data_IF_226450965610
#
_entry.id   IF_226450965610
#
_cell.length_a   1.000
_cell.length_b   1.000
_cell.length_c   1.000
_cell.angle_alpha   90.00
_cell.angle_beta   90.00
_cell.angle_gamma   90.00
#
_symmetry.space_group_name_H-M   'P 1'
#
loop_
_entity.id
_entity.type
_entity.pdbx_description
1 polymer ?
#
# COMPACT_ATOMS: atom_id res chain seq x y z
N UNK A 1 60.07 42.44 -28.02
CA UNK A 1 59.58 41.58 -28.10
C UNK A 1 58.79 41.34 -26.62
N UNK A 2 57.40 41.43 -27.15
CA UNK A 2 56.31 41.49 -25.90
C UNK A 2 55.60 40.21 -25.98
N UNK A 3 55.93 39.32 -24.55
CA UNK A 3 55.11 38.49 -24.20
C UNK A 3 53.50 38.70 -23.52
N UNK A 4 51.99 38.19 -24.45
CA UNK A 4 51.16 38.07 -24.38
C UNK A 4 50.86 36.88 -23.30
N UNK A 5 50.68 36.73 -22.59
CA UNK A 5 50.29 35.45 -21.79
C UNK A 5 48.77 35.68 -21.64
N UNK A 6 48.44 34.95 -21.96
CA UNK A 6 46.65 34.90 -22.12
C UNK A 6 46.17 33.97 -21.26
N UNK A 7 45.28 34.52 -20.09
CA UNK A 7 44.81 33.81 -18.88
C UNK A 7 43.66 33.30 -19.19
N UNK A 8 43.62 31.78 -19.72
CA UNK A 8 42.23 31.36 -19.66
C UNK A 8 41.49 31.11 -18.26
N UNK A 9 40.67 31.82 -18.14
CA UNK A 9 39.76 31.63 -17.02
C UNK A 9 38.64 30.79 -17.04
N UNK A 10 38.36 29.40 -16.50
CA UNK A 10 38.26 28.35 -16.62
C UNK A 10 36.73 28.51 -15.56
N UNK A 11 35.90 28.85 -16.04
CA UNK A 11 34.63 28.36 -15.14
C UNK A 11 33.80 27.48 -14.95
N UNK A 12 34.36 26.72 -14.00
CA UNK A 12 33.88 25.55 -13.44
C UNK A 12 32.20 26.01 -12.75
N UNK A 13 31.70 25.58 -13.72
CA UNK A 13 29.77 25.53 -13.59
C UNK A 13 29.75 23.72 -12.25
N UNK A 14 29.99 24.37 -10.88
CA UNK A 14 28.97 23.73 -10.51
C UNK A 14 27.61 23.49 -10.41
N UNK A 15 26.79 22.62 -10.85
CA UNK A 15 25.37 22.73 -10.98
C UNK A 15 25.57 21.73 -9.88
N UNK A 16 25.21 22.20 -8.73
CA UNK A 16 24.67 21.46 -7.65
C UNK A 16 23.32 21.25 -7.81
N UNK A 17 23.21 19.64 -7.71
CA UNK A 17 22.17 19.01 -7.51
C UNK A 17 21.33 19.30 -6.68
N UNK A 18 20.38 19.88 -6.72
CA UNK A 18 19.87 20.50 -5.38
C UNK A 18 18.65 18.75 -5.36
N UNK A 19 19.00 17.82 -4.92
CA UNK A 19 18.51 16.53 -4.27
C UNK A 19 17.42 17.08 -3.33
N UNK A 20 15.83 16.86 -4.35
CA UNK A 20 14.54 17.24 -3.57
C UNK A 20 14.35 16.56 -2.50
N UNK A 21 13.61 16.70 -1.49
CA UNK A 21 13.30 15.82 -0.38
C UNK A 21 12.58 14.26 -1.25
N UNK A 22 13.55 12.86 -0.80
CA UNK A 22 13.19 11.86 -1.60
C UNK A 22 11.70 12.19 -0.65
N UNK A 23 10.34 12.17 -1.50
CA UNK A 23 8.98 11.65 -0.47
C UNK A 23 9.09 10.56 -0.47
N UNK A 24 9.60 9.82 0.62
CA UNK A 24 9.44 8.15 0.81
C UNK A 24 7.74 7.95 1.70
N UNK A 25 7.27 7.24 0.90
CA UNK A 25 5.55 7.10 0.93
C UNK A 25 5.75 5.56 1.44
N UNK A 26 4.57 5.30 2.50
CA UNK A 26 4.46 3.62 2.26
C UNK A 26 3.47 3.46 1.17
N UNK A 27 3.76 2.46 0.35
CA UNK A 27 3.08 2.23 -1.01
C UNK A 27 2.87 0.11 -0.57
N UNK A 28 1.83 -0.23 -2.14
CA UNK A 28 1.42 -1.29 -1.67
C UNK A 28 2.90 -1.82 -3.00
N UNK A 29 2.90 -3.09 -3.35
CA UNK A 29 4.04 -3.57 -4.04
C UNK A 29 3.28 -3.72 -5.51
N UNK A 30 2.02 -3.96 -5.12
CA UNK A 30 1.21 -3.56 -6.53
C UNK A 30 0.04 -2.50 -6.09
N UNK A 31 -0.02 -1.89 -6.90
CA UNK A 31 -0.88 -0.82 -6.92
C UNK A 31 -1.88 -0.96 -7.66
N UNK A 32 -2.43 -1.95 -8.46
CA UNK A 32 -3.56 -2.35 -9.29
C UNK A 32 -3.53 -3.86 -8.86
N UNK A 33 -4.53 -4.10 -8.69
CA UNK A 33 -5.23 -5.69 -8.60
C UNK A 33 -6.72 -5.82 -9.15
N UNK A 34 -6.90 -7.09 -9.62
CA UNK A 34 -8.59 -7.38 -9.90
C UNK A 34 -9.22 -7.24 -9.00
N UNK A 35 -10.33 -6.38 -9.36
CA UNK A 35 -11.46 -6.36 -8.32
C UNK A 35 -12.62 -7.47 -7.98
N UNK A 36 -12.69 -8.18 -6.87
CA UNK A 36 -13.46 -8.94 -6.72
C UNK A 36 -13.16 -10.01 -6.40
N UNK A 37 -11.81 -10.31 -5.62
CA UNK A 37 -11.11 -11.18 -5.38
C UNK A 37 -10.14 -11.26 -4.74
N UNK A 38 -10.28 -12.53 -3.99
CA UNK A 38 -8.79 -12.22 -2.82
C UNK A 38 -7.57 -11.91 -2.94
N UNK A 39 -6.88 -11.14 -2.67
CA UNK A 39 -5.32 -10.41 -3.33
C UNK A 39 -4.33 -10.96 -1.98
N UNK A 40 -3.27 -10.97 -2.58
CA UNK A 40 -1.78 -11.18 -1.43
C UNK A 40 -1.39 -10.21 -1.66
N UNK A 41 -1.57 -8.86 -0.87
CA UNK A 41 -1.57 -7.55 -0.51
C UNK A 41 -0.44 -7.31 0.28
N UNK A 42 1.13 -6.45 -0.10
CA UNK A 42 2.01 -6.13 0.56
C UNK A 42 2.36 -4.57 0.62
N UNK A 43 2.23 -4.23 1.99
CA UNK A 43 2.26 -2.78 2.29
C UNK A 43 3.89 -2.26 2.76
N UNK A 44 4.70 -1.96 2.03
CA UNK A 44 6.32 -1.47 1.88
C UNK A 44 6.03 -0.40 2.88
N UNK A 45 6.76 -0.39 3.95
CA UNK A 45 7.77 0.89 4.88
C UNK A 45 8.80 0.52 4.59
N UNK A 46 9.92 2.18 4.06
CA UNK A 46 10.57 1.99 3.01
C UNK A 46 11.75 2.76 3.82
N UNK A 47 10.99 3.47 5.20
CA UNK A 47 11.57 4.18 6.15
C UNK A 47 11.40 4.58 6.86
N UNK A 48 12.69 4.98 7.40
CA UNK A 48 12.15 5.47 9.32
C UNK A 48 11.09 6.71 9.58
N UNK A 49 10.61 7.08 10.75
CA UNK A 49 10.28 8.32 10.67
C UNK A 49 10.55 9.35 10.88
N UNK A 50 9.93 10.58 10.35
CA UNK A 50 10.72 12.05 10.62
C UNK A 50 12.22 12.31 11.56
N UNK A 51 12.96 12.80 11.21
CA UNK A 51 14.25 13.17 11.98
C UNK A 51 15.05 11.76 12.64
N UNK A 52 15.05 11.04 11.69
CA UNK A 52 15.67 9.66 11.63
C UNK A 52 15.51 8.58 12.68
N UNK A 53 14.11 8.82 12.92
CA UNK A 53 13.78 7.75 14.12
C UNK A 53 13.09 6.35 13.53
N UNK A 54 13.72 5.38 14.29
CA UNK A 54 13.13 3.73 13.39
C UNK A 54 11.74 3.93 13.74
N UNK A 55 10.97 2.93 13.05
CA UNK A 55 9.94 2.65 12.77
C UNK A 55 9.41 1.30 13.74
N UNK A 56 8.83 1.04 14.86
CA UNK A 56 8.97 -0.06 15.66
C UNK A 56 7.24 -0.50 15.84
N UNK A 57 6.26 0.16 15.16
CA UNK A 57 4.95 -0.70 15.01
C UNK A 57 4.10 0.32 13.26
N UNK A 58 3.81 -0.92 13.15
CA UNK A 58 2.64 -0.43 11.64
C UNK A 58 1.36 -0.45 11.71
N UNK A 59 0.69 0.64 11.88
CA UNK A 59 -0.92 0.18 12.17
C UNK A 59 -1.41 0.33 10.64
N UNK A 60 -2.65 -0.64 10.05
CA UNK A 60 -2.89 -0.49 8.72
C UNK A 60 -4.57 -0.89 9.02
N UNK A 61 -5.20 0.62 8.68
CA UNK A 61 -6.63 0.82 8.37
C UNK A 61 -7.36 0.13 7.58
N UNK A 62 -8.20 -0.99 7.59
CA UNK A 62 -8.38 -1.69 6.26
C UNK A 62 -9.88 -0.88 6.33
N UNK A 63 -9.66 -0.56 4.54
CA UNK A 63 -11.36 -0.36 3.91
C UNK A 63 -12.77 -0.84 3.77
N UNK A 64 -13.82 -0.02 3.56
CA UNK A 64 -15.00 -0.43 3.65
C UNK A 64 -14.99 -1.22 2.00
N UNK A 65 -15.44 -2.50 2.19
CA UNK A 65 -15.62 -3.22 1.27
C UNK A 65 -14.94 -4.22 1.19
N UNK A 66 -13.80 -4.20 1.95
CA UNK A 66 -12.70 -4.97 2.40
C UNK A 66 -13.07 -6.33 3.20
N UNK A 67 -12.57 -7.88 2.58
CA UNK A 67 -13.19 -8.58 3.41
C UNK A 67 -12.09 -10.02 3.82
N UNK A 68 -12.50 -10.57 4.29
CA UNK A 68 -11.90 -12.41 4.54
C UNK A 68 -10.48 -11.67 4.87
N UNK A 69 -9.70 -11.17 5.68
CA UNK A 69 -8.74 -10.95 5.61
C UNK A 69 -7.85 -11.40 6.73
N UNK A 70 -6.95 -12.08 6.26
CA UNK A 70 -5.81 -12.85 6.93
C UNK A 70 -4.28 -12.19 6.70
N UNK A 71 -3.99 -12.55 8.13
CA UNK A 71 -2.42 -11.44 8.47
C UNK A 71 -1.57 -12.56 8.45
N UNK A 72 -0.26 -11.85 8.12
CA UNK A 72 1.36 -12.96 7.63
C UNK A 72 1.67 -12.37 9.37
N UNK A 73 1.86 -13.59 9.53
CA UNK A 73 3.28 -12.99 10.54
C UNK A 73 4.64 -13.21 10.25
N UNK A 74 4.91 -11.60 11.22
CA UNK A 74 5.97 -11.16 10.31
C UNK A 74 7.39 -11.29 11.64
N UNK A 75 8.33 -12.08 11.64
CA UNK A 75 9.55 -12.59 12.29
C UNK A 75 9.54 -11.50 12.96
N UNK A 76 9.88 -11.70 14.74
CA UNK A 76 9.88 -10.64 16.05
C UNK A 76 9.13 -9.37 15.63
N UNK A 77 7.77 -9.58 15.36
CA UNK A 77 6.64 -8.60 15.18
C UNK A 77 5.58 -9.62 15.72
N UNK A 78 4.95 -8.90 16.98
CA UNK A 78 3.71 -9.09 17.45
C UNK A 78 2.47 -8.46 16.19
N UNK A 79 1.57 -9.06 15.84
CA UNK A 79 0.23 -8.60 15.21
C UNK A 79 -1.01 -8.98 16.19
N UNK A 80 -1.49 -7.54 16.20
CA UNK A 80 -3.18 -7.61 16.41
C UNK A 80 -4.22 -7.31 15.81
N UNK A 81 -4.92 -7.51 15.72
CA UNK A 81 -6.01 -7.18 14.71
C UNK A 81 -7.64 -6.78 15.75
N UNK A 82 -7.93 -5.18 14.95
CA UNK A 82 -9.80 -5.19 15.14
C UNK A 82 -10.75 -5.57 14.32
N UNK A 83 -11.42 -6.49 15.12
CA UNK A 83 -12.73 -6.55 14.34
C UNK A 83 -13.67 -5.43 13.92
N UNK A 84 -14.66 -5.18 12.70
CA UNK A 84 -15.84 -4.60 12.50
C UNK A 84 -16.76 -5.33 11.91
N UNK A 85 -18.19 -5.24 12.54
CA UNK A 85 -19.43 -5.37 11.88
C UNK A 85 -19.41 -4.96 10.52
N UNK A 86 -19.97 -6.10 9.65
CA UNK A 86 -20.21 -5.59 8.68
C UNK A 86 -22.05 -5.01 8.62
N UNK A 87 -21.87 -3.82 7.60
CA UNK A 87 -23.05 -3.16 7.56
C UNK A 87 -24.34 -4.44 7.20
N UNK A 88 -24.15 -5.12 6.04
CA UNK A 88 -24.43 -6.48 5.78
C UNK A 88 -23.94 -7.87 5.84
N UNK A 89 -24.55 -9.37 6.05
CA UNK A 89 -23.31 -10.17 6.04
C UNK A 89 -22.90 -10.53 4.49
N UNK A 90 -21.88 -10.93 4.67
CA UNK A 90 -21.26 -11.21 3.12
C UNK A 90 -21.52 -13.01 3.14
N UNK A 91 -21.28 -13.53 1.70
CA UNK A 91 -21.21 -14.95 2.10
C UNK A 91 -19.88 -15.60 2.06
N UNK A 92 -19.28 -16.50 2.56
CA UNK A 92 -18.03 -16.77 2.89
C UNK A 92 -18.00 -18.20 2.14
N UNK A 93 -16.70 -19.09 1.93
CA UNK A 93 -16.85 -19.85 1.48
C UNK A 93 -17.45 -21.65 2.09
N UNK A 94 -17.64 -22.24 1.71
CA UNK A 94 -18.74 -23.37 2.23
C UNK A 94 -20.44 -22.58 2.14
N UNK A 95 -20.56 -21.45 2.25
CA UNK A 95 -21.83 -20.80 2.32
C UNK A 95 -22.01 -20.31 3.68
N UNK A 96 -20.79 -20.33 4.57
CA UNK A 96 -20.81 -19.76 5.92
C UNK A 96 -21.11 -17.77 5.70
N UNK A 97 -22.03 -17.76 6.15
CA UNK A 97 -21.97 -15.97 7.07
C UNK A 97 -21.26 -15.30 7.05
N UNK A 98 -20.20 -14.24 6.93
CA UNK A 98 -19.72 -13.51 7.76
C UNK A 98 -20.59 -12.46 8.01
N UNK A 99 -20.28 -11.78 9.23
CA UNK A 99 -20.94 -11.23 10.02
C UNK A 99 -19.78 -10.10 10.04
N UNK A 100 -18.72 -10.37 10.41
CA UNK A 100 -17.24 -9.25 10.48
C UNK A 100 -16.05 -9.19 9.86
N UNK A 101 -15.67 -8.24 9.89
CA UNK A 101 -14.41 -8.50 9.56
C UNK A 101 -13.03 -7.50 9.86
N UNK A 102 -11.66 -7.65 9.77
CA UNK A 102 -10.75 -7.06 10.08
C UNK A 102 -10.91 -5.37 10.15
N UNK A 103 -10.79 -4.86 10.98
CA UNK A 103 -10.96 -3.28 10.89
C UNK A 103 -9.62 -2.62 10.76
N UNK A 104 -8.86 -2.88 11.49
CA UNK A 104 -7.43 -2.67 11.68
C UNK A 104 -6.42 -3.69 12.14
N UNK A 105 -5.48 -3.51 11.68
CA UNK A 105 -4.07 -4.05 11.38
C UNK A 105 -3.02 -3.91 12.44
N UNK A 106 -2.27 -4.56 13.51
CA UNK A 106 -0.98 -3.57 14.39
C UNK A 106 -0.48 -4.87 14.09
N UNK A 107 1.08 -4.19 13.42
CA UNK A 107 2.32 -4.95 13.83
C UNK A 107 3.10 -4.17 14.96
N UNK A 108 3.87 -4.67 16.07
CA UNK A 108 4.17 -4.18 16.18
C UNK A 108 5.75 -4.52 17.08
N UNK A 109 7.14 -4.28 17.20
CA UNK A 109 8.46 -4.86 17.41
C UNK A 109 8.69 -3.56 18.49
N UNK A 110 8.87 -4.18 19.82
CA UNK A 110 9.46 -3.78 20.82
C UNK A 110 11.30 -3.13 20.92
N UNK A 111 11.46 -4.68 19.99
CA UNK A 111 13.20 -4.75 19.72
C UNK A 111 13.71 -4.80 18.40
N UNK A 112 12.42 -5.15 17.74
CA UNK A 112 13.17 -5.11 15.68
C UNK A 112 12.30 -4.31 15.58
N UNK A 113 13.24 -3.13 14.61
CA UNK A 113 12.87 -1.89 14.32
C UNK A 113 13.54 -1.60 12.76
N UNK A 114 12.40 -1.42 11.96
CA UNK A 114 12.71 -0.62 10.79
C UNK A 114 13.37 0.47 11.01
N UNK A 115 15.25 0.69 10.57
CA UNK A 115 15.69 1.58 10.21
C UNK A 115 15.36 3.04 9.89
N UNK A 116 15.67 3.87 10.39
CA UNK A 116 15.82 5.44 10.04
C UNK A 116 15.93 5.80 8.01
N UNK A 117 17.09 4.63 7.58
CA UNK A 117 17.41 4.60 6.64
C UNK A 117 18.17 3.43 5.78
N UNK A 118 18.35 2.93 4.59
CA UNK A 118 18.78 1.90 4.18
C UNK A 118 18.01 0.46 4.15
N UNK A 119 16.76 0.64 4.65
CA UNK A 119 16.41 -0.73 4.32
C UNK A 119 14.77 -0.62 4.49
N UNK A 120 13.79 -1.79 4.30
CA UNK A 120 12.83 -1.48 4.36
C UNK A 120 11.93 -3.01 5.01
N UNK A 121 10.67 -2.63 5.06
CA UNK A 121 10.18 -4.18 5.69
C UNK A 121 8.86 -4.31 5.12
N UNK A 122 8.35 -5.50 4.54
CA UNK A 122 6.82 -5.80 4.35
C UNK A 122 5.77 -6.80 4.95
N UNK A 123 4.46 -5.80 5.01
CA UNK A 123 3.72 -6.52 6.27
C UNK A 123 2.74 -6.98 4.81
N UNK A 124 2.35 -8.04 5.46
CA UNK A 124 1.64 -8.64 3.91
C UNK A 124 0.65 -9.13 4.69
N UNK A 125 -0.93 -9.01 4.03
CA UNK A 125 -1.95 -9.66 4.31
C UNK A 125 -3.06 -9.79 3.04
N UNK A 126 -3.44 -11.16 3.40
CA UNK A 126 -4.54 -11.50 2.17
C UNK A 126 -5.87 -10.82 2.36
N UNK A 127 -6.44 -10.49 1.39
CA UNK A 127 -8.39 -9.34 1.92
C UNK A 127 -8.58 -10.04 0.80
N UNK A 128 -10.37 -9.92 0.24
CA UNK A 128 -11.24 -9.98 -0.36
C UNK A 128 -11.01 -8.53 -0.40
N UNK A 129 -10.93 -7.85 -2.10
CA UNK A 129 -11.32 -6.68 -2.88
C UNK A 129 -12.55 -6.66 -3.27
N UNK A 130 -13.37 -5.63 -2.96
CA UNK A 130 -14.66 -5.21 -3.43
C UNK A 130 -14.59 -5.58 -5.20
N UNK A 131 -15.88 -5.87 -5.84
CA UNK A 131 -16.07 -6.03 -6.85
C UNK A 131 -16.82 -4.42 -7.63
N UNK A 132 -15.70 -3.77 -7.85
CA UNK A 132 -15.55 -2.06 -7.84
C UNK A 132 -14.63 -1.83 -9.11
N UNK A 133 -14.33 -2.46 -10.17
CA UNK A 133 -13.57 -2.08 -11.08
C UNK A 133 -13.70 -0.41 -11.54
N UNK A 134 -12.26 -0.09 -11.15
CA UNK A 134 -12.12 1.41 -11.49
C UNK A 134 -12.35 2.11 -9.74
N UNK A 135 -12.40 1.50 -8.96
CA UNK A 135 -12.52 2.22 -7.20
C UNK A 135 -11.29 2.43 -7.28
N UNK A 136 -10.68 3.34 -6.49
CA UNK A 136 -9.54 3.39 -5.38
C UNK A 136 -10.16 2.90 -4.09
N UNK A 137 -8.95 2.16 -3.43
CA UNK A 137 -9.05 1.92 -1.98
C UNK A 137 -7.81 2.62 -1.25
N UNK A 138 -7.76 3.69 -0.23
CA UNK A 138 -7.06 3.98 0.34
C UNK A 138 -7.21 3.14 1.72
N UNK A 139 -5.66 2.94 1.88
CA UNK A 139 -5.60 2.30 3.38
C UNK A 139 -4.80 3.44 4.26
N UNK A 140 -5.15 3.88 5.01
CA UNK A 140 -4.96 4.74 6.17
C UNK A 140 -3.57 3.80 7.04
N UNK A 141 -2.88 4.50 6.90
CA UNK A 141 -1.46 3.87 7.76
C UNK A 141 -0.96 5.01 8.52
N UNK A 142 -0.41 4.45 9.60
CA UNK A 142 0.11 4.93 10.90
C UNK A 142 1.60 3.87 10.99
N UNK A 143 2.85 4.68 10.77
CA UNK A 143 4.35 3.94 11.41
C UNK A 143 4.41 5.07 12.53
N UNK A 144 4.01 3.98 13.71
CA UNK A 144 4.66 4.27 14.85
C UNK A 144 6.28 4.41 15.28
N UNK A 145 6.63 5.37 15.59
CA UNK A 145 7.95 5.43 15.61
C UNK A 145 8.70 5.64 17.34
N UNK A 146 9.94 5.69 17.54
CA UNK A 146 10.33 5.80 19.06
C UNK A 146 10.16 7.20 19.60
N UNK A 147 9.43 7.74 18.60
CA UNK A 147 9.32 9.95 19.04
C UNK A 147 8.06 9.60 17.76
N UNK A 148 7.05 9.88 18.49
CA UNK A 148 6.03 10.22 17.77
C UNK A 148 5.21 9.48 16.83
N UNK A 149 4.65 9.80 15.96
CA UNK A 149 3.86 8.81 14.95
C UNK A 149 4.02 9.59 13.45
N UNK A 150 4.06 8.65 12.72
CA UNK A 150 4.16 9.09 11.15
C UNK A 150 3.23 8.44 10.42
N UNK A 151 1.92 9.25 10.35
CA UNK A 151 0.86 9.31 9.67
C UNK A 151 0.37 9.17 8.35
N UNK A 152 0.45 8.48 7.68
CA UNK A 152 -0.01 8.84 6.23
C UNK A 152 -1.63 7.81 6.08
N UNK A 153 -2.33 8.97 6.45
CA UNK A 153 -3.77 9.14 6.52
C UNK A 153 -4.21 9.84 5.61
N UNK A 154 -3.72 11.13 5.30
CA UNK A 154 -4.80 11.86 4.36
C UNK A 154 -5.09 11.11 2.56
N UNK A 155 -6.79 11.42 2.59
CA UNK A 155 -6.91 11.27 1.34
C UNK A 155 -7.13 12.76 0.04
N UNK A 156 -7.75 12.66 -0.56
CA UNK A 156 -7.70 13.54 -1.55
C UNK A 156 -9.10 14.52 -1.41
N UNK A 157 -8.83 15.97 -1.15
CA UNK A 157 -9.67 17.06 -0.65
C UNK A 157 -11.02 16.81 -1.70
N UNK A 158 -10.08 16.88 -3.15
CA UNK A 158 -11.26 16.66 -4.13
C UNK A 158 -11.44 15.39 -4.49
N UNK A 159 -12.37 14.34 -4.99
CA UNK A 159 -12.69 13.36 -5.75
C UNK A 159 -11.63 13.18 -6.97
N UNK A 160 -10.69 12.27 -7.24
CA UNK A 160 -9.91 11.88 -7.85
C UNK A 160 -10.75 12.11 -9.25
N UNK A 161 -10.24 12.36 -10.44
CA UNK A 161 -10.90 11.50 -11.57
C UNK A 161 -10.97 9.86 -11.79
N UNK A 162 -11.98 9.55 -12.92
CA UNK A 162 -11.87 8.48 -13.24
C UNK A 162 -10.86 7.47 -13.41
N UNK A 163 -10.52 6.31 -13.09
CA UNK A 163 -9.59 5.76 -13.26
C UNK A 163 -9.40 5.53 -14.68
N UNK A 164 -8.72 5.57 -15.74
CA UNK A 164 -8.43 5.88 -17.53
C UNK A 164 -8.89 6.99 -17.70
N UNK A 165 -9.62 8.06 -17.20
CA UNK A 165 -9.46 9.50 -17.48
C UNK A 165 -8.34 9.93 -18.02
N UNK A 166 -7.98 11.05 -19.27
CA UNK A 166 -6.96 11.72 -19.74
C UNK A 166 -6.08 12.50 -18.51
N UNK A 167 -6.43 12.88 -17.02
CA UNK A 167 -5.84 13.97 -16.77
C UNK A 167 -5.84 13.09 -14.88
N UNK A 168 -6.15 11.59 -14.99
CA UNK A 168 -6.09 11.07 -13.83
C UNK A 168 -4.70 10.34 -13.26
N UNK A 169 -3.82 10.26 -14.13
CA UNK A 169 -2.16 10.35 -13.87
C UNK A 169 -2.01 11.29 -12.87
N UNK A 170 -2.34 12.53 -13.45
CA UNK A 170 -1.60 13.64 -13.41
C UNK A 170 -2.26 14.35 -12.00
N UNK A 171 -2.88 13.99 -12.03
CA UNK A 171 -3.95 14.50 -10.46
C UNK A 171 -3.92 13.32 -9.57
N UNK A 172 -3.17 12.28 -9.64
CA UNK A 172 -3.09 11.17 -8.81
C UNK A 172 -1.48 11.43 -8.22
N UNK A 173 -0.29 12.19 -9.30
CA UNK A 173 0.95 12.05 -9.03
C UNK A 173 0.59 13.94 -7.80
N UNK A 174 0.00 14.81 -8.82
CA UNK A 174 -0.22 15.96 -7.89
C UNK A 174 -0.73 15.46 -5.61
N UNK A 175 -1.50 14.48 -6.21
CA UNK A 175 -2.04 14.56 -4.88
C UNK A 175 -0.68 13.47 -4.08
N UNK A 176 -0.46 12.39 -4.61
CA UNK A 176 1.08 11.99 -3.96
C UNK A 176 2.08 12.79 -3.16
N UNK A 177 2.53 13.65 -3.76
CA UNK A 177 3.38 14.43 -4.37
C UNK A 177 3.21 16.32 -3.50
N UNK A 178 1.88 16.41 -3.68
CA UNK A 178 1.81 17.91 -2.76
C UNK A 178 1.16 17.14 -1.01
N UNK A 179 0.69 16.14 -1.13
CA UNK A 179 -0.09 15.70 0.21
C UNK A 179 1.18 15.64 1.04
N UNK A 180 0.99 16.20 2.44
CA UNK A 180 1.30 15.85 3.44
C UNK A 180 1.01 14.29 4.04
N UNK A 181 2.05 13.13 4.00
CA UNK A 181 0.88 12.32 4.37
C UNK A 181 -0.19 11.24 3.67
N UNK A 182 0.25 11.22 2.60
CA UNK A 182 -0.88 10.20 2.03
C UNK A 182 -1.27 8.94 1.94
N UNK A 183 -2.07 8.61 2.24
CA UNK A 183 -2.45 7.40 2.40
C UNK A 183 -2.29 6.36 0.94
N UNK A 184 -1.37 5.41 1.20
CA UNK A 184 -1.55 4.10 0.35
C UNK A 184 -2.63 3.95 -0.37
N UNK A 185 -2.48 3.82 -1.25
CA UNK A 185 -3.32 3.26 -2.75
C UNK A 185 -3.47 1.97 -3.22
N UNK A 186 -5.30 1.22 -3.65
CA UNK A 186 -4.66 0.86 -4.64
C UNK A 186 -6.23 0.79 -5.64
N UNK A 187 -5.52 0.70 -6.56
CA UNK A 187 -6.58 0.46 -8.01
C UNK A 187 -7.18 -0.67 -8.38
N UNK A 188 -8.96 -0.97 -8.85
CA UNK A 188 -9.40 -2.10 -8.56
C UNK A 188 -9.44 -2.24 -10.11
N UNK A 189 -8.81 -3.22 -10.83
CA UNK A 189 -9.16 -3.23 -12.70
C UNK A 189 -9.90 -4.17 -12.44
N UNK A 190 -10.83 -3.96 -13.96
CA UNK A 190 -11.77 -5.31 -14.51
C UNK A 190 -10.62 -6.61 -14.19
N UNK A 191 -11.25 -7.38 -13.61
CA UNK A 191 -10.64 -8.76 -14.19
C UNK A 191 -10.30 -9.14 -15.35
N UNK A 192 -9.50 -9.88 -15.56
CA UNK A 192 -9.10 -10.46 -16.93
C UNK A 192 -9.87 -12.22 -16.86
N UNK A 193 -9.87 -12.66 -17.85
CA UNK A 193 -11.14 -14.22 -18.21
C UNK A 193 -10.18 -14.85 -16.55
N UNK A 194 -10.81 -15.21 -15.86
CA UNK A 194 -10.23 -16.06 -15.34
C UNK A 194 -9.89 -17.27 -16.29
N UNK A 195 -8.25 -17.68 -16.16
CA UNK A 195 -7.39 -19.02 -17.32
C UNK A 195 -7.17 -20.06 -15.68
N UNK A 196 -7.71 -20.79 -15.40
CA UNK A 196 -7.46 -21.94 -14.41
C UNK A 196 -6.52 -22.24 -14.49
N UNK A 197 -5.08 -22.04 -13.37
CA UNK A 197 -3.95 -22.59 -13.80
C UNK A 197 -3.60 -23.94 -14.40
N UNK A 198 -4.60 -24.80 -14.13
CA UNK A 198 -4.54 -26.17 -14.72
C UNK A 198 -5.33 -26.38 -16.36
N UNK A 199 -5.66 -25.04 -16.87
CA UNK A 199 -6.35 -25.03 -18.40
C UNK A 199 -8.02 -24.81 -17.90
N UNK A 200 -8.92 -24.62 -19.72
CA UNK A 200 -9.98 -24.61 -19.21
C UNK A 200 -10.92 -25.85 -18.76
N UNK A 201 -10.32 -26.81 -18.04
CA UNK A 201 -11.22 -27.67 -17.57
C UNK A 201 -11.94 -26.72 -16.37
N UNK A 202 -13.46 -27.50 -16.68
CA UNK A 202 -14.21 -26.82 -15.18
C UNK A 202 -13.70 -27.53 -14.49
N UNK A 203 -13.95 -27.37 -13.05
CA UNK A 203 -13.87 -28.09 -11.66
C UNK A 203 -14.91 -28.98 -12.11
N UNK A 204 -14.55 -30.53 -11.56
CA UNK A 204 -15.64 -31.18 -11.18
C UNK A 204 -16.26 -30.63 -10.18
N UNK A 205 -17.56 -30.51 -9.76
CA UNK A 205 -18.70 -30.10 -8.87
C UNK A 205 -18.70 -31.50 -8.57
N UNK A 206 -17.95 -31.10 -6.87
CA UNK A 206 -17.92 -31.58 -6.00
C UNK A 206 -19.25 -32.38 -4.92
N UNK A 207 -20.50 -32.36 -5.98
CA UNK A 207 -21.56 -32.70 -5.66
C UNK A 207 -21.85 -34.23 -5.73
N UNK A 208 -21.04 -34.99 -6.37
CA UNK A 208 -20.93 -36.48 -6.20
C UNK A 208 -20.38 -37.20 -5.12
N UNK A 209 -21.30 -37.20 -4.55
CA UNK A 209 -20.87 -38.59 -3.75
C UNK A 209 -20.89 -38.71 -1.97
N UNK A 210 -21.74 -37.74 -1.38
CA UNK A 210 -21.73 -37.86 0.28
C UNK A 210 -23.17 -39.02 0.29
N UNK A 211 -23.08 -40.54 0.15
CA UNK A 211 -23.84 -41.13 0.90
C UNK A 211 -23.23 -41.85 1.70
#
# INVERSE_FOLDING_TARGET
>A
MKNNASIALAAALTTALTAGPAISHNTFTAMTVPAGYIQDLEMRVTHGCKGSSPVNSVRIKIPEGVTRVSVNVVRDWKVETKMRKLPKPVQGEGGVMITETVDEIMWSAPKSVIPASGSYEGFRFRAQVPNTPGAMLFFKTINGCEKGDDPYVNLPKTPLPAVGAADFAQKLIDFMSETSGPAPYLILEKPAKLQYPWGNAKPASRDAGAR
#
